data_IF_314665169911
#
_entry.id   IF_314665169911
#
_cell.length_a   1.000
_cell.length_b   1.000
_cell.length_c   1.000
_cell.angle_alpha   90.00
_cell.angle_beta   90.00
_cell.angle_gamma   90.00
#
_symmetry.space_group_name_H-M   'P 1'
#
loop_
_entity.id
_entity.type
_entity.pdbx_description
1 polymer ?
#
# COMPACT_ATOMS: atom_id res chain seq x y z
N UNK A 1 6.23 -14.73 1.34
CA UNK A 1 7.15 -15.63 2.21
C UNK A 1 7.95 -15.51 2.22
N UNK A 2 8.93 -14.70 1.09
CA UNK A 2 10.20 -14.35 2.14
C UNK A 2 10.59 -13.81 3.08
N UNK A 3 9.77 -12.86 3.57
CA UNK A 3 9.59 -12.02 5.12
C UNK A 3 9.43 -13.07 5.95
N UNK A 4 8.24 -13.86 5.70
CA UNK A 4 7.65 -14.77 6.92
C UNK A 4 9.51 -16.32 6.89
N UNK A 5 9.63 -16.11 6.47
CA UNK A 5 11.01 -17.43 6.18
C UNK A 5 12.07 -16.53 7.62
N UNK A 6 12.82 -15.20 6.52
CA UNK A 6 13.23 -14.21 7.47
C UNK A 6 13.12 -14.10 8.57
N UNK A 7 11.81 -14.19 8.84
CA UNK A 7 11.78 -14.14 10.53
C UNK A 7 11.43 -15.45 11.45
N UNK A 8 11.16 -16.50 10.61
CA UNK A 8 11.57 -17.63 10.98
C UNK A 8 12.88 -18.24 11.47
N UNK A 9 14.16 -17.75 10.49
CA UNK A 9 15.62 -17.58 10.93
C UNK A 9 15.68 -16.88 11.80
N UNK A 10 15.31 -15.85 11.71
CA UNK A 10 15.71 -14.73 13.22
C UNK A 10 15.37 -15.05 14.15
N UNK A 11 13.85 -15.70 14.15
CA UNK A 11 13.33 -16.14 15.68
C UNK A 11 14.23 -17.20 16.00
N UNK A 12 14.80 -18.28 15.46
CA UNK A 12 15.61 -19.19 15.66
C UNK A 12 16.62 -18.81 16.18
N UNK A 13 17.34 -17.77 15.26
CA UNK A 13 18.95 -17.56 15.41
C UNK A 13 18.83 -16.46 17.30
N UNK A 14 17.71 -15.73 17.11
CA UNK A 14 17.28 -15.32 18.47
C UNK A 14 17.05 -16.38 19.73
N UNK A 15 16.71 -17.28 19.52
CA UNK A 15 16.28 -18.16 20.66
C UNK A 15 17.59 -18.69 20.88
N UNK A 16 18.33 -19.47 20.18
CA UNK A 16 19.72 -20.41 20.12
C UNK A 16 20.49 -18.88 21.05
N UNK A 17 20.56 -17.66 20.28
CA UNK A 17 21.32 -16.28 21.43
C UNK A 17 20.99 -16.12 22.75
N UNK A 18 19.67 -16.80 23.05
CA UNK A 18 19.00 -16.69 24.21
C UNK A 18 18.55 -14.84 24.37
N UNK A 19 18.07 -14.43 22.84
CA UNK A 19 17.47 -12.99 22.92
C UNK A 19 16.29 -12.89 23.01
N UNK A 20 16.12 -11.95 23.41
CA UNK A 20 14.17 -11.63 23.63
C UNK A 20 13.68 -11.00 22.24
N UNK A 21 13.13 -11.76 21.63
CA UNK A 21 11.95 -11.22 20.46
C UNK A 21 10.89 -11.17 20.36
N UNK A 22 10.21 -9.68 20.24
CA UNK A 22 8.93 -9.55 20.44
C UNK A 22 8.27 -8.92 19.23
N UNK A 23 7.01 -9.83 18.99
CA UNK A 23 6.34 -9.45 17.59
C UNK A 23 5.28 -8.05 17.81
N UNK A 24 5.13 -7.39 17.20
CA UNK A 24 3.92 -6.48 17.32
C UNK A 24 2.96 -6.44 16.26
N UNK A 25 1.75 -6.57 16.44
CA UNK A 25 1.14 -6.07 15.25
C UNK A 25 1.35 -4.75 14.52
N UNK A 26 1.13 -5.02 13.20
CA UNK A 26 1.32 -3.43 12.20
C UNK A 26 -0.12 -3.28 11.79
N UNK A 27 -1.05 -2.33 11.34
CA UNK A 27 -1.85 -1.91 10.85
C UNK A 27 -3.02 -2.47 10.81
N UNK A 28 -3.15 -3.13 12.52
CA UNK A 28 -4.61 -3.36 12.52
C UNK A 28 -4.54 -5.03 12.11
N UNK A 29 -3.27 -5.58 11.82
CA UNK A 29 -3.49 -7.04 11.25
C UNK A 29 -3.32 -8.18 12.36
N UNK A 30 -4.19 -9.22 12.19
CA UNK A 30 -4.19 -9.49 13.54
C UNK A 30 -3.13 -11.00 13.57
N UNK A 31 -2.04 -11.46 14.21
CA UNK A 31 -1.38 -12.37 14.26
C UNK A 31 -2.27 -13.34 14.67
N UNK A 32 -1.78 -14.65 14.37
CA UNK A 32 -2.58 -15.91 14.81
C UNK A 32 -4.31 -15.78 15.58
N UNK A 33 -5.28 -14.84 14.39
CA UNK A 33 -6.54 -14.93 14.35
C UNK A 33 -7.08 -15.35 13.08
N UNK A 34 -7.07 -17.11 13.21
CA UNK A 34 -8.06 -17.34 11.82
C UNK A 34 -9.44 -17.07 11.47
N UNK A 35 -10.06 -15.77 12.46
CA UNK A 35 -11.41 -16.05 12.76
C UNK A 35 -11.89 -14.83 12.00
N UNK A 36 -12.04 -15.25 10.57
CA UNK A 36 -12.42 -14.21 9.63
C UNK A 36 -14.04 -13.10 9.96
N UNK A 37 -15.02 -14.07 10.88
CA UNK A 37 -15.91 -13.12 11.36
C UNK A 37 -16.01 -11.96 12.16
N UNK A 38 -14.51 -12.03 12.85
CA UNK A 38 -14.58 -11.21 13.90
C UNK A 38 -13.38 -9.61 13.60
N UNK A 39 -13.14 -9.59 12.31
CA UNK A 39 -12.13 -8.54 12.14
C UNK A 39 -12.35 -7.17 12.17
N UNK A 40 -14.19 -7.28 11.52
CA UNK A 40 -14.08 -5.71 11.49
C UNK A 40 -13.95 -4.86 13.56
N UNK A 41 -14.37 -5.73 13.78
CA UNK A 41 -14.69 -5.66 15.07
C UNK A 41 -13.29 -5.36 15.95
N UNK A 42 -12.19 -6.39 15.75
CA UNK A 42 -10.52 -6.44 16.48
C UNK A 42 -10.28 -4.87 15.60
N UNK A 43 -9.96 -4.97 14.29
CA UNK A 43 -10.04 -3.79 13.72
C UNK A 43 -10.08 -2.87 14.56
N UNK A 44 -11.64 -2.47 14.66
CA UNK A 44 -11.90 -1.14 15.61
C UNK A 44 -11.60 -1.31 16.94
N UNK A 45 -11.51 -1.91 17.54
CA UNK A 45 -10.57 -2.12 19.10
C UNK A 45 -9.18 -1.88 18.80
N UNK A 46 -8.26 -2.12 17.96
CA UNK A 46 -6.92 -1.45 17.32
C UNK A 46 -6.81 -0.47 17.07
N UNK A 47 -8.31 0.63 16.11
CA UNK A 47 -7.87 1.57 15.94
C UNK A 47 -7.79 2.22 17.09
N UNK A 48 -9.56 2.33 18.15
CA UNK A 48 -9.71 2.87 19.41
C UNK A 48 -9.04 2.59 20.34
N UNK A 49 -7.83 2.34 20.40
CA UNK A 49 -6.35 1.75 21.71
C UNK A 49 -6.17 2.58 21.89
N UNK A 50 -5.05 2.97 22.61
CA UNK A 50 -4.27 4.15 22.78
C UNK A 50 -3.20 4.26 22.51
N UNK A 51 -2.61 5.59 21.89
CA UNK A 51 -0.96 5.22 21.21
C UNK A 51 -0.02 5.35 22.59
N UNK A 52 0.51 4.95 22.38
CA UNK A 52 1.93 4.16 22.87
C UNK A 52 2.51 5.74 23.45
N UNK A 53 2.71 6.16 24.32
CA UNK A 53 3.73 7.30 24.58
C UNK A 53 4.99 7.26 24.49
N UNK A 54 5.71 7.62 24.21
CA UNK A 54 7.25 7.25 24.07
C UNK A 54 7.52 7.54 25.27
N UNK A 55 8.41 6.96 26.26
CA UNK A 55 9.11 7.22 27.21
C UNK A 55 10.57 7.65 26.51
N UNK A 56 10.98 8.65 26.41
CA UNK A 56 11.96 9.20 26.03
C UNK A 56 13.34 9.39 26.96
N UNK A 57 13.02 8.68 28.41
CA UNK A 57 14.16 8.63 29.42
C UNK A 57 14.70 6.93 28.66
N UNK A 58 15.50 6.71 27.74
CA UNK A 58 15.96 5.51 26.80
C UNK A 58 17.44 6.08 26.81
N UNK A 59 18.47 5.50 26.96
CA UNK A 59 19.85 5.88 26.80
C UNK A 59 19.44 5.08 25.38
N UNK A 60 19.82 6.31 23.74
CA UNK A 60 20.40 5.53 22.97
C UNK A 60 21.75 5.01 22.65
N UNK A 61 21.90 3.88 22.34
CA UNK A 61 23.20 3.69 21.63
C UNK A 61 23.49 4.18 20.23
N UNK A 62 24.12 4.91 20.70
CA UNK A 62 24.77 5.63 19.20
C UNK A 62 26.21 5.00 18.53
N UNK A 63 25.59 3.99 17.43
CA UNK A 63 26.64 3.59 16.22
C UNK A 63 26.99 4.40 15.47
N UNK A 64 28.15 4.01 15.16
CA UNK A 64 29.24 5.14 14.32
C UNK A 64 28.77 4.51 12.70
N UNK A 65 28.51 3.37 12.93
CA UNK A 65 28.40 2.67 11.25
C UNK A 65 27.00 3.48 10.50
N UNK A 66 27.87 4.35 9.48
CA UNK A 66 27.18 5.15 8.68
C UNK A 66 27.47 4.01 7.06
N UNK A 67 25.73 3.30 7.02
CA UNK A 67 25.93 2.58 5.90
C UNK A 67 26.32 3.28 4.47
N UNK A 68 27.38 2.66 3.78
CA UNK A 68 27.26 3.61 2.28
C UNK A 68 26.10 3.50 1.55
N UNK A 69 25.64 4.77 0.88
CA UNK A 69 24.17 4.52 0.65
C UNK A 69 24.66 4.96 -0.93
N UNK A 70 25.89 5.32 -1.24
CA UNK A 70 26.40 5.56 -2.51
C UNK A 70 26.41 4.37 -3.13
N UNK A 71 26.51 2.93 -2.65
CA UNK A 71 26.44 1.43 -3.29
C UNK A 71 24.81 0.78 -3.85
N UNK A 72 23.93 1.79 -2.98
CA UNK A 72 22.27 1.39 -4.03
C UNK A 72 22.25 1.99 -4.71
N UNK A 73 22.05 0.83 -5.68
CA UNK A 73 21.74 1.48 -7.12
C UNK A 73 20.26 1.58 -6.94
N UNK A 74 20.57 3.48 -7.34
CA UNK A 74 18.70 4.20 -7.38
C UNK A 74 18.57 3.87 -8.81
N UNK A 75 17.72 3.24 -9.09
CA UNK A 75 16.73 3.10 -10.70
C UNK A 75 16.45 4.57 -10.84
N UNK A 76 16.98 5.83 -11.52
CA UNK A 76 17.04 7.09 -12.06
C UNK A 76 15.51 6.29 -12.83
N UNK A 77 14.49 7.10 -11.69
CA UNK A 77 12.88 6.95 -12.42
C UNK A 77 12.89 8.44 -13.45
N UNK A 78 12.95 8.32 -14.43
CA UNK A 78 13.54 9.07 -15.81
C UNK A 78 12.18 10.76 -14.91
N UNK A 79 13.08 11.41 -14.83
CA UNK A 79 12.36 12.94 -14.39
C UNK A 79 11.73 13.15 -13.82
N UNK A 80 11.06 11.82 -13.28
CA UNK A 80 9.31 11.89 -12.28
C UNK A 80 9.15 12.79 -11.12
N UNK A 81 7.75 13.13 -10.74
CA UNK A 81 7.40 13.86 -9.50
C UNK A 81 7.46 13.06 -8.60
N UNK A 82 8.37 11.93 -8.08
CA UNK A 82 8.17 11.24 -6.93
C UNK A 82 7.93 11.95 -5.81
N UNK A 83 7.08 11.35 -5.22
CA UNK A 83 6.62 11.81 -3.80
C UNK A 83 7.79 11.69 -2.64
N UNK A 84 8.09 12.87 -2.05
CA UNK A 84 9.03 13.01 -0.70
C UNK A 84 8.46 13.10 0.65
N UNK A 85 9.63 11.47 0.92
CA UNK A 85 8.77 11.16 1.85
C UNK A 85 9.24 11.76 3.11
N UNK A 86 9.06 11.04 4.66
CA UNK A 86 9.19 11.53 5.70
C UNK A 86 8.20 12.14 6.09
N UNK A 87 8.22 12.11 7.47
CA UNK A 87 7.27 12.09 8.69
C UNK A 87 6.24 13.63 8.55
N UNK A 88 7.18 14.88 7.86
CA UNK A 88 6.43 16.10 8.19
C UNK A 88 5.95 16.32 6.54
N UNK A 89 6.36 15.62 5.74
CA UNK A 89 5.43 15.44 4.26
C UNK A 89 4.27 14.81 4.42
N UNK A 90 4.27 13.79 5.26
CA UNK A 90 3.11 13.00 5.84
C UNK A 90 2.07 13.69 6.27
N UNK A 91 2.36 14.43 7.22
CA UNK A 91 1.74 15.42 8.26
C UNK A 91 1.02 16.27 7.42
N UNK A 92 2.17 17.36 6.44
CA UNK A 92 1.42 18.52 5.68
C UNK A 92 -0.03 17.69 4.73
N UNK A 93 0.36 16.55 4.36
CA UNK A 93 -0.19 15.65 3.03
C UNK A 93 -1.41 15.43 3.63
N UNK A 94 -1.53 14.91 4.83
CA UNK A 94 -2.10 14.50 5.45
C UNK A 94 -3.67 15.87 6.42
N UNK A 95 -3.09 17.05 6.68
CA UNK A 95 -3.76 18.51 6.58
C UNK A 95 -4.08 19.04 5.39
N UNK A 96 -3.39 19.16 4.85
CA UNK A 96 -4.00 19.29 3.40
C UNK A 96 -5.85 18.83 2.21
N UNK A 97 -5.11 17.24 2.79
CA UNK A 97 -6.30 16.88 2.35
C UNK A 97 -7.65 16.96 3.35
N UNK A 98 -7.29 16.92 4.51
CA UNK A 98 -8.12 16.96 6.09
C UNK A 98 -8.90 18.33 5.48
N UNK A 99 -7.87 19.26 4.80
CA UNK A 99 -8.97 21.11 5.33
C UNK A 99 -8.91 21.25 4.19
N UNK A 100 -8.60 20.52 2.76
CA UNK A 100 -8.89 21.13 1.10
C UNK A 100 -9.22 20.14 0.61
N UNK A 101 -8.69 19.14 0.05
CA UNK A 101 -8.48 18.14 -0.99
C UNK A 101 -9.29 17.56 -0.64
N UNK A 102 -9.97 17.12 0.68
CA UNK A 102 -10.81 15.82 0.62
C UNK A 102 -12.33 16.43 0.11
N UNK A 103 -12.57 17.64 -0.30
CA UNK A 103 -14.20 18.13 -0.41
C UNK A 103 -14.78 17.47 -1.23
N UNK A 104 -14.57 16.64 -2.62
CA UNK A 104 -15.31 16.00 -3.57
C UNK A 104 -14.53 14.92 -3.81
N UNK A 105 -13.61 13.90 -2.47
CA UNK A 105 -12.74 12.99 -2.68
C UNK A 105 -13.89 11.96 -3.30
N UNK A 106 -14.59 11.33 -2.81
CA UNK A 106 -16.16 10.49 -2.76
C UNK A 106 -16.21 10.63 -3.99
N UNK A 107 -16.42 11.54 -5.24
CA UNK A 107 -16.94 11.66 -6.66
C UNK A 107 -15.26 11.92 -7.06
N UNK A 108 -13.93 11.94 -7.08
CA UNK A 108 -13.06 12.12 -7.72
C UNK A 108 -11.99 11.12 -7.36
N UNK A 109 -11.95 10.44 -6.41
CA UNK A 109 -10.99 9.60 -6.38
C UNK A 109 -10.87 8.43 -7.49
N UNK A 110 -12.29 7.68 -8.04
CA UNK A 110 -11.98 7.19 -9.03
C UNK A 110 -11.25 7.76 -10.55
N UNK A 111 -11.66 8.55 -10.90
CA UNK A 111 -10.94 9.67 -12.21
C UNK A 111 -9.23 9.63 -12.03
N UNK A 112 -8.69 9.07 -12.93
CA UNK A 112 -7.17 9.24 -13.25
C UNK A 112 -7.14 10.75 -12.96
N UNK A 113 -7.32 11.69 -13.68
CA UNK A 113 -7.15 13.21 -13.52
C UNK A 113 -7.73 13.63 -12.39
N UNK A 114 -8.13 13.87 -12.15
CA UNK A 114 -8.90 14.30 -10.29
C UNK A 114 -8.74 13.55 -9.32
N UNK A 115 -8.25 12.63 -9.41
CA UNK A 115 -7.92 11.24 -8.48
C UNK A 115 -6.39 11.98 -8.14
N UNK A 116 -5.58 12.51 -8.32
CA UNK A 116 -4.18 13.17 -8.43
C UNK A 116 -4.39 13.84 -7.13
N UNK A 117 -4.98 14.90 -7.40
CA UNK A 117 -5.07 16.03 -6.14
C UNK A 117 -6.18 15.94 -5.04
N UNK A 118 -6.89 15.05 -5.30
CA UNK A 118 -8.13 14.68 -4.09
C UNK A 118 -7.82 14.07 -3.78
N UNK A 119 -7.11 12.61 -4.19
CA UNK A 119 -6.68 11.70 -3.25
C UNK A 119 -6.00 12.05 -2.18
N UNK A 120 -5.90 11.36 -0.92
CA UNK A 120 -5.11 11.95 -0.04
C UNK A 120 -3.59 12.04 -0.06
N UNK A 121 -2.96 11.09 -1.03
CA UNK A 121 -1.38 10.77 -1.50
C UNK A 121 -0.84 9.93 -0.26
N UNK A 122 -1.24 9.55 0.79
CA UNK A 122 -0.63 8.54 2.05
C UNK A 122 -0.22 7.52 2.54
N UNK A 123 -0.52 6.75 1.17
CA UNK A 123 -0.01 5.34 0.61
C UNK A 123 1.54 5.00 0.48
N UNK A 124 2.16 5.70 -0.25
CA UNK A 124 3.47 5.72 0.35
C UNK A 124 4.40 6.08 2.56
N UNK A 125 3.51 6.90 2.87
CA UNK A 125 4.06 7.21 3.72
C UNK A 125 3.77 6.29 4.66
N UNK A 126 2.47 5.65 4.46
CA UNK A 126 2.15 4.19 5.34
C UNK A 126 3.08 3.10 5.11
N UNK A 127 2.81 2.66 4.15
CA UNK A 127 4.15 2.06 3.67
C UNK A 127 5.49 1.92 4.18
N UNK A 128 5.97 3.14 4.11
CA UNK A 128 7.48 3.44 4.25
C UNK A 128 7.49 3.82 6.24
N UNK A 129 6.17 3.64 6.64
CA UNK A 129 6.11 3.99 8.24
C UNK A 129 6.15 5.36 9.03
N UNK A 130 6.03 6.39 7.75
CA UNK A 130 6.31 7.64 8.08
C UNK A 130 5.13 8.03 8.88
N UNK A 131 3.88 8.04 8.36
CA UNK A 131 2.73 8.19 9.45
C UNK A 131 1.93 6.99 9.77
N UNK A 132 1.22 6.36 10.70
CA UNK A 132 0.76 5.40 10.98
C UNK A 132 -1.00 5.42 10.87
N UNK A 133 -1.72 4.39 10.39
CA UNK A 133 -3.18 4.36 10.21
C UNK A 133 -4.09 4.93 11.27
N UNK A 134 -3.63 4.86 12.96
CA UNK A 134 -4.29 5.18 14.02
C UNK A 134 -4.46 6.43 13.47
N UNK A 135 -3.18 7.66 13.80
CA UNK A 135 -2.90 8.56 13.70
C UNK A 135 -3.56 9.44 12.77
N UNK A 136 -4.07 9.01 11.45
CA UNK A 136 -4.48 9.23 10.82
C UNK A 136 -5.88 9.40 10.61
N UNK A 137 -6.65 8.00 11.12
CA UNK A 137 -8.00 7.73 11.39
C UNK A 137 -8.15 8.82 12.74
N UNK A 138 -7.86 8.76 13.81
CA UNK A 138 -8.15 9.53 14.93
C UNK A 138 -8.16 11.35 14.70
N UNK A 139 -7.01 11.72 13.39
CA UNK A 139 -7.36 13.21 12.95
C UNK A 139 -8.00 13.13 11.89
N UNK A 140 -8.95 12.73 11.52
CA UNK A 140 -9.96 12.00 10.32
C UNK A 140 -11.19 12.35 11.66
N UNK A 141 -11.75 11.56 12.39
CA UNK A 141 -12.47 11.64 13.31
C UNK A 141 -12.37 12.83 13.72
N UNK A 142 -11.29 13.36 14.41
CA UNK A 142 -11.25 14.57 15.16
C UNK A 142 -12.39 16.23 14.11
N UNK A 143 -11.79 15.75 12.76
CA UNK A 143 -12.28 16.49 11.43
C UNK A 143 -13.56 16.57 11.15
N UNK A 144 -14.09 14.82 11.15
CA UNK A 144 -15.72 15.36 11.23
C UNK A 144 -16.99 15.69 12.20
N UNK A 145 -15.69 15.88 13.45
CA UNK A 145 -16.93 16.40 14.51
C UNK A 145 -16.78 17.87 14.22
N UNK A 146 -16.16 18.75 12.95
CA UNK A 146 -16.13 19.93 13.09
C UNK A 146 -17.62 20.69 11.97
N UNK A 147 -17.59 21.51 12.32
CA UNK A 147 -18.85 22.09 10.90
C UNK A 147 -18.74 21.99 9.48
N UNK A 148 -18.90 20.97 8.77
CA UNK A 148 -18.25 20.32 7.83
C UNK A 148 -19.83 20.36 6.48
N UNK A 149 -19.64 20.83 5.17
CA UNK A 149 -20.34 20.77 4.20
C UNK A 149 -20.47 18.78 4.06
N UNK A 150 -21.87 18.74 3.99
CA UNK A 150 -22.54 16.95 3.39
C UNK A 150 -21.81 16.30 2.75
N UNK A 151 -21.07 17.41 1.67
CA UNK A 151 -20.10 16.04 0.64
C UNK A 151 -18.61 15.78 1.20
N UNK A 152 -18.38 16.71 1.72
CA UNK A 152 -17.04 16.59 2.92
C UNK A 152 -16.90 15.68 3.90
N UNK A 153 -17.96 15.57 4.35
CA UNK A 153 -18.70 14.92 5.86
C UNK A 153 -18.44 12.96 4.88
N UNK A 154 -19.18 13.17 3.81
CA UNK A 154 -19.24 11.70 3.18
C UNK A 154 -17.95 11.38 2.60
N UNK A 155 -16.96 12.06 1.98
CA UNK A 155 -15.49 12.23 1.40
C UNK A 155 -14.95 11.36 2.70
N UNK A 156 -14.59 12.32 3.75
CA UNK A 156 -13.96 11.62 5.10
C UNK A 156 -14.45 10.05 5.74
N UNK A 157 -15.86 10.24 5.57
CA UNK A 157 -16.03 8.59 6.02
C UNK A 157 -16.41 7.77 4.65
N UNK A 158 -16.06 7.46 3.53
CA UNK A 158 -15.67 6.73 2.74
C UNK A 158 -13.86 6.95 2.47
N UNK A 159 -13.06 8.04 3.24
CA UNK A 159 -11.90 7.53 3.51
C UNK A 159 -11.25 6.80 4.26
N UNK A 160 -12.10 7.20 5.62
CA UNK A 160 -11.96 6.04 6.48
C UNK A 160 -12.16 4.74 6.22
N UNK A 161 -13.51 4.45 5.46
CA UNK A 161 -13.51 2.66 4.66
C UNK A 161 -12.00 2.37 4.22
N UNK A 162 -11.10 3.43 3.50
CA UNK A 162 -10.55 2.71 2.70
C UNK A 162 -9.32 2.67 3.87
N UNK A 163 -9.05 3.10 4.64
CA UNK A 163 -8.18 2.79 6.04
C UNK A 163 -8.29 1.60 6.12
N UNK A 164 -9.70 0.73 6.67
CA UNK A 164 -9.56 -0.23 7.20
C UNK A 164 -9.42 -1.71 5.98
N UNK A 165 -10.13 -0.77 4.56
CA UNK A 165 -9.10 -1.58 3.92
C UNK A 165 -7.89 -2.17 3.16
N UNK A 166 -7.57 -0.91 3.30
CA UNK A 166 -5.34 -1.40 3.54
C UNK A 166 -5.64 -2.37 4.47
N UNK A 167 -5.70 -2.58 5.44
CA UNK A 167 -5.48 -3.56 6.54
C UNK A 167 -6.33 -5.10 6.29
N UNK A 168 -7.75 -4.49 5.91
CA UNK A 168 -7.87 -5.97 5.36
C UNK A 168 -7.74 -6.87 4.42
N UNK A 169 -6.81 -5.71 3.46
CA UNK A 169 -6.04 -6.81 2.40
C UNK A 169 -5.00 -7.24 2.72
N UNK A 170 -4.13 -6.76 3.58
CA UNK A 170 -2.69 -7.14 4.36
C UNK A 170 -2.99 -8.49 5.03
N UNK A 171 -4.17 -8.63 5.88
CA UNK A 171 -4.83 -9.73 6.43
C UNK A 171 -5.18 -10.57 5.82
N UNK A 172 -5.36 -10.33 4.53
CA UNK A 172 -5.74 -11.36 3.80
C UNK A 172 -4.87 -12.51 3.04
N UNK A 173 -3.76 -11.87 2.76
CA UNK A 173 -2.30 -12.07 2.36
C UNK A 173 -1.57 -12.73 3.53
N UNK A 174 -1.82 -12.32 4.76
CA UNK A 174 -1.24 -12.96 5.91
C UNK A 174 -2.12 -14.34 6.19
N UNK A 175 -3.31 -14.38 6.57
CA UNK A 175 -4.38 -15.38 6.25
C UNK A 175 -4.16 -16.87 5.47
N UNK A 176 -3.94 -16.11 4.18
CA UNK A 176 -3.75 -17.14 3.23
C UNK A 176 -2.47 -16.75 2.24
N UNK A 177 -0.83 -16.75 2.52
CA UNK A 177 -0.05 -16.33 1.98
C UNK A 177 0.65 -17.44 0.74
N UNK A 178 -0.29 -18.11 0.18
CA UNK A 178 -0.08 -18.80 -1.43
C UNK A 178 -0.79 -18.39 -1.82
N UNK A 179 -1.99 -17.38 -1.95
CA UNK A 179 -2.38 -16.59 -2.99
C UNK A 179 -1.30 -15.08 -3.74
N UNK A 180 -0.13 -15.34 -3.48
CA UNK A 180 1.20 -14.58 -3.85
C UNK A 180 1.45 -15.31 -4.96
N UNK A 181 1.57 -17.11 -4.68
CA UNK A 181 1.99 -17.37 -5.27
C UNK A 181 0.82 -18.19 -6.72
N UNK A 182 -0.68 -18.75 -5.93
CA UNK A 182 -1.35 -19.51 -6.74
C UNK A 182 -2.14 -18.64 -6.68
N UNK A 183 -3.23 -19.40 -8.01
CA UNK A 183 -5.16 -17.97 -7.77
C UNK A 183 -5.74 -18.52 -6.52
N UNK A 184 -6.45 -17.42 -6.80
CA UNK A 184 -7.31 -17.72 -5.24
C UNK A 184 -8.41 -18.53 -5.48
N UNK A 185 -8.81 -18.49 -6.75
CA UNK A 185 -9.96 -19.83 -6.98
C UNK A 185 -8.87 -20.39 -7.58
N UNK A 186 -9.30 -22.02 -7.53
CA UNK A 186 -8.03 -22.96 -8.70
C UNK A 186 -8.49 -23.66 -9.75
N UNK A 187 -10.10 -23.06 -10.09
CA UNK A 187 -10.70 -23.19 -11.20
C UNK A 187 -9.72 -22.26 -12.68
N UNK A 188 -9.04 -21.68 -12.16
CA UNK A 188 -8.39 -20.50 -12.84
C UNK A 188 -6.62 -20.84 -13.04
N UNK A 189 -6.46 -22.12 -12.55
CA UNK A 189 -4.77 -22.56 -13.04
C UNK A 189 -4.85 -23.42 -14.36
N UNK A 190 -3.84 -23.41 -14.78
CA UNK A 190 -3.35 -23.60 -16.13
C UNK A 190 -4.09 -22.83 -17.26
N UNK A 191 -5.02 -21.88 -16.85
CA UNK A 191 -5.29 -20.95 -18.00
C UNK A 191 -4.93 -20.41 -19.05
N UNK A 192 -3.38 -19.02 -18.45
CA UNK A 192 -3.01 -18.20 -18.72
C UNK A 192 -1.25 -18.68 -18.96
N UNK A 193 -0.78 -19.73 -18.21
CA UNK A 193 0.29 -19.97 -17.49
C UNK A 193 1.20 -20.33 -19.25
N UNK A 194 0.58 -21.24 -20.04
CA UNK A 194 1.27 -21.08 -21.44
C UNK A 194 1.00 -20.42 -22.23
N UNK A 195 0.29 -19.57 -22.22
CA UNK A 195 -0.01 -18.68 -23.66
C UNK A 195 0.75 -17.44 -23.57
N UNK A 196 1.71 -17.02 -22.64
CA UNK A 196 2.32 -15.98 -22.07
C UNK A 196 3.04 -15.12 -23.17
N UNK A 197 2.19 -14.36 -24.27
CA UNK A 197 2.94 -13.26 -25.45
C UNK A 197 3.81 -12.46 -24.50
N UNK A 198 5.03 -12.56 -25.02
CA UNK A 198 6.25 -11.77 -24.38
C UNK A 198 6.14 -9.79 -24.88
N UNK A 199 5.57 -10.11 -26.33
CA UNK A 199 5.52 -8.64 -27.39
C UNK A 199 4.34 -7.44 -26.62
N UNK A 200 3.18 -8.03 -26.02
CA UNK A 200 2.01 -7.88 -25.32
C UNK A 200 2.15 -7.41 -24.07
N UNK A 201 2.99 -8.29 -23.37
CA UNK A 201 3.70 -7.62 -22.30
C UNK A 201 4.55 -6.72 -22.22
N UNK A 202 5.55 -6.70 -23.20
CA UNK A 202 6.84 -5.44 -23.30
C UNK A 202 5.62 -4.13 -23.34
N UNK A 203 4.82 -4.52 -24.32
CA UNK A 203 4.09 -3.34 -25.10
C UNK A 203 3.13 -2.46 -23.93
N UNK A 204 2.36 -3.63 -23.00
CA UNK A 204 2.12 -2.87 -21.58
C UNK A 204 2.98 -2.24 -20.72
N UNK A 205 4.21 -3.15 -20.33
CA UNK A 205 4.81 -2.69 -19.40
C UNK A 205 5.44 -1.27 -20.10
N UNK A 206 5.39 -0.74 -21.25
CA UNK A 206 6.21 0.36 -22.02
C UNK A 206 4.94 1.34 -22.01
N UNK A 207 3.56 0.80 -21.88
CA UNK A 207 2.70 1.54 -22.60
C UNK A 207 2.44 2.27 -23.68
N UNK A 208 2.69 1.36 -25.00
CA UNK A 208 2.62 1.58 -25.84
C UNK A 208 1.13 0.01 -26.90
N UNK A 209 0.73 -0.04 -26.01
CA UNK A 209 -0.39 -1.21 -26.48
C UNK A 209 -1.28 -0.70 -27.75
N UNK A 210 -1.08 0.56 -28.04
CA UNK A 210 -2.28 1.28 -28.84
C UNK A 210 -3.75 1.49 -28.28
N UNK A 211 -4.04 1.18 -26.74
CA UNK A 211 -4.91 1.77 -26.42
C UNK A 211 -4.75 3.36 -25.55
N UNK A 212 -5.32 4.11 -25.87
CA UNK A 212 -4.58 5.32 -25.30
C UNK A 212 -5.15 5.69 -23.99
N UNK A 213 -5.64 5.33 -23.40
CA UNK A 213 -6.11 5.69 -21.92
C UNK A 213 -5.53 4.19 -21.02
N UNK A 214 -4.86 3.04 -21.31
CA UNK A 214 -4.35 2.27 -20.71
C UNK A 214 -2.97 2.32 -20.87
N UNK A 215 -2.31 3.04 -22.35
CA UNK A 215 -1.20 3.37 -22.61
C UNK A 215 -0.80 4.76 -21.60
N UNK A 216 -1.48 5.69 -21.34
CA UNK A 216 -1.40 6.48 -20.66
C UNK A 216 -0.82 6.53 -18.94
N UNK A 217 -1.74 6.04 -18.79
CA UNK A 217 -2.10 5.39 -17.48
C UNK A 217 -0.78 5.03 -16.54
N UNK A 218 -0.39 3.56 -17.58
CA UNK A 218 1.05 3.04 -17.39
C UNK A 218 2.05 4.01 -17.77
N UNK A 219 2.37 4.58 -18.51
CA UNK A 219 3.46 5.79 -18.76
C UNK A 219 3.22 6.86 -17.25
N UNK A 220 1.94 6.88 -17.14
CA UNK A 220 1.90 7.76 -15.45
C UNK A 220 2.48 7.10 -14.44
N UNK A 221 2.14 5.76 -14.26
CA UNK A 221 2.77 5.36 -13.31
C UNK A 221 4.66 5.59 -13.04
N UNK A 222 5.17 4.63 -14.64
CA UNK A 222 6.05 4.83 -14.82
C UNK A 222 6.98 5.94 -13.74
N UNK A 223 6.31 7.35 -14.47
CA UNK A 223 7.29 8.27 -14.08
C UNK A 223 6.43 8.63 -12.65
N UNK A 224 5.54 8.89 -12.37
CA UNK A 224 5.20 9.09 -11.12
C UNK A 224 5.85 7.94 -9.96
N UNK A 225 5.41 6.73 -10.07
CA UNK A 225 4.92 5.38 -8.97
C UNK A 225 3.61 5.52 -8.28
N UNK A 226 3.29 5.78 -8.25
CA UNK A 226 2.13 6.23 -7.93
C UNK A 226 0.72 6.56 -9.00
N UNK A 227 -0.49 5.82 -8.63
CA UNK A 227 -1.65 5.97 -9.64
C UNK A 227 -3.05 5.80 -8.78
N UNK A 228 -4.33 6.09 -9.00
CA UNK A 228 -5.28 5.97 -8.02
C UNK A 228 -5.35 4.24 -8.18
N UNK A 229 -6.44 4.18 -7.02
CA UNK A 229 -7.10 2.64 -7.46
C UNK A 229 -7.53 2.06 -8.46
N UNK A 230 -8.61 2.70 -8.70
CA UNK A 230 -9.39 2.57 -10.18
C UNK A 230 -8.38 2.18 -11.23
N UNK A 231 -7.55 3.08 -11.19
CA UNK A 231 -6.29 3.03 -12.78
C UNK A 231 -5.45 1.69 -12.46
N UNK A 232 -5.06 1.42 -11.20
CA UNK A 232 -4.48 -0.10 -11.00
C UNK A 232 -5.06 -1.31 -10.97
N UNK A 233 -6.27 -1.61 -11.20
CA UNK A 233 -7.33 -2.25 -10.92
C UNK A 233 -7.70 -2.17 -12.43
N UNK A 234 -7.60 -1.15 -13.52
CA UNK A 234 -7.26 -1.24 -15.24
C UNK A 234 -6.46 -1.74 -15.59
N UNK A 235 -5.04 -1.19 -15.40
CA UNK A 235 -4.07 -1.60 -15.68
C UNK A 235 -3.97 -3.29 -15.73
N UNK A 236 -4.17 -3.70 -14.40
CA UNK A 236 -4.43 -5.22 -14.25
C UNK A 236 -5.43 -6.03 -15.27
N UNK A 237 -6.21 -5.77 -14.83
CA UNK A 237 -7.71 -5.80 -15.55
C UNK A 237 -7.73 -6.64 -16.63
N UNK A 238 -7.06 -5.06 -17.19
CA UNK A 238 -6.72 -5.30 -19.05
C UNK A 238 -5.09 -6.11 -19.33
N UNK A 239 -4.51 -6.27 -18.95
CA UNK A 239 -3.66 -7.21 -18.52
C UNK A 239 -3.76 -8.65 -18.78
N UNK A 240 -4.58 -9.10 -18.09
CA UNK A 240 -5.12 -10.45 -17.67
C UNK A 240 -6.01 -10.70 -18.39
N UNK A 241 -7.17 -9.67 -18.53
CA UNK A 241 -8.48 -10.41 -19.86
C UNK A 241 -8.38 -10.06 -21.42
N UNK A 242 -8.14 -8.41 -21.43
CA UNK A 242 -7.38 -8.14 -22.79
C UNK A 242 -6.09 -8.71 -23.57
N UNK A 243 -5.09 -8.95 -22.99
CA UNK A 243 -4.18 -9.47 -23.32
C UNK A 243 -3.72 -10.74 -22.86
N UNK A 244 -4.47 -11.30 -21.89
CA UNK A 244 -4.60 -12.55 -21.99
C UNK A 244 -3.42 -13.24 -21.05
N UNK A 245 -2.57 -12.11 -20.39
CA UNK A 245 -1.38 -12.11 -19.52
C UNK A 245 -1.48 -12.94 -18.21
N UNK A 246 -0.65 -13.94 -18.13
CA UNK A 246 -0.47 -14.08 -16.38
C UNK A 246 -0.30 -12.88 -15.70
N UNK A 247 -1.34 -13.24 -14.40
CA UNK A 247 -0.91 -12.05 -13.63
C UNK A 247 0.16 -12.03 -12.58
N UNK A 248 1.15 -13.62 -12.49
CA UNK A 248 1.88 -14.09 -11.69
C UNK A 248 3.23 -13.58 -11.98
N UNK A 249 3.28 -12.88 -13.72
CA UNK A 249 4.20 -12.21 -14.39
C UNK A 249 4.16 -10.55 -14.53
N UNK A 250 2.92 -10.48 -14.82
CA UNK A 250 2.54 -9.46 -14.81
C UNK A 250 2.48 -8.06 -13.59
N UNK A 251 1.87 -8.44 -12.45
CA UNK A 251 1.95 -8.23 -11.14
C UNK A 251 3.75 -7.63 -10.50
N UNK A 252 4.81 -8.43 -10.90
CA UNK A 252 6.25 -8.50 -10.44
C UNK A 252 6.76 -6.96 -11.19
N UNK A 253 5.85 -6.85 -12.14
CA UNK A 253 6.46 -5.42 -13.11
C UNK A 253 5.66 -3.98 -12.32
N UNK A 254 4.28 -4.29 -11.77
CA UNK A 254 4.03 -3.44 -11.16
C UNK A 254 4.37 -3.03 -9.74
N UNK A 255 4.77 -4.30 -8.92
CA UNK A 255 4.95 -4.10 -8.11
C UNK A 255 6.60 -3.33 -7.93
N UNK A 256 7.27 -3.24 -8.85
CA UNK A 256 8.84 -2.62 -8.91
C UNK A 256 7.81 -1.06 -9.08
N UNK A 257 7.09 -0.75 -10.04
CA UNK A 257 6.62 0.53 -10.07
C UNK A 257 6.10 1.77 -8.83
N UNK A 258 5.30 0.66 -8.00
CA UNK A 258 4.34 0.97 -7.21
C UNK A 258 5.43 2.00 -5.78
N UNK A 259 5.82 3.07 -5.69
CA UNK A 259 6.41 3.15 -4.72
C UNK A 259 5.30 3.52 -3.14
N UNK A 260 3.80 3.02 -3.01
CA UNK A 260 3.85 2.14 -2.15
C UNK A 260 2.88 0.80 -1.89
N UNK A 261 4.31 0.33 -2.92
CA UNK A 261 4.08 -1.21 -2.81
C UNK A 261 3.92 -1.95 -1.44
N UNK A 262 3.37 -2.87 -1.26
CA UNK A 262 3.27 -3.54 0.12
C UNK A 262 2.73 -4.43 -0.18
N UNK A 263 2.46 -6.09 0.32
CA UNK A 263 2.61 -7.36 0.18
C UNK A 263 1.34 -6.93 0.60
N UNK A 264 0.21 -7.88 0.26
CA UNK A 264 -1.35 -8.19 0.43
C UNK A 264 -2.37 -6.96 -0.29
#
# INVERSE_FOLDING_TARGET
MYITNLDKEVSFLFKEKNINWKISNQFGVQLNHRIRNKWSYNWNKFIDSESVNLNLNCEFISDNYVEDLSKIETNNLENGKIQIGGRQNALQLLDSFLNDRSENYQKEMSSPITGETSCSRLSPHIAFGNISIKEIFKKTNDKLKSNLTFSKKKSLIAFKSRLAWHCHFIQKLYDEPEIEFRNMNSAYNGIRENDFNEDYHLAWKNGTTGYPFVDACMRYLRTNGWINFRMRAMLVSFASYQLWLDWKKTSKHLAKLFTDYEPG
#
